data_IF_910876498030
#
_entry.id   IF_910876498030
#
_cell.length_a   1.000
_cell.length_b   1.000
_cell.length_c   1.000
_cell.angle_alpha   90.00
_cell.angle_beta   90.00
_cell.angle_gamma   90.00
#
_symmetry.space_group_name_H-M   'P 1'
#
loop_
_entity.id
_entity.type
_entity.pdbx_description
1 polymer ?
#
# COMPACT_ATOMS: atom_id res chain seq x y z
N UNK A 1 36.84 28.14 -8.56
CA UNK A 1 36.38 27.83 -6.92
C UNK A 1 35.41 26.32 -7.27
N UNK A 2 36.62 24.97 -7.19
CA UNK A 2 36.05 24.02 -7.10
C UNK A 2 35.04 23.84 -5.96
N UNK A 3 33.34 23.95 -5.85
CA UNK A 3 32.45 23.41 -5.72
C UNK A 3 32.24 21.68 -5.35
N UNK A 4 32.67 21.26 -4.14
CA UNK A 4 32.89 20.26 -3.31
C UNK A 4 31.73 20.05 -3.21
N UNK A 5 30.67 19.22 -4.15
CA UNK A 5 29.58 19.26 -3.91
C UNK A 5 29.50 17.37 -3.57
N UNK A 6 28.84 17.11 -2.28
CA UNK A 6 29.22 16.22 -1.27
C UNK A 6 27.87 15.05 -2.07
N UNK A 7 28.36 13.65 -2.83
CA UNK A 7 27.02 13.24 -3.08
C UNK A 7 26.10 12.47 -2.59
N UNK A 8 25.03 12.69 -2.96
CA UNK A 8 23.54 11.90 -1.93
C UNK A 8 23.58 10.61 -2.26
N UNK A 9 23.02 10.26 -0.85
CA UNK A 9 22.72 8.54 -0.60
C UNK A 9 21.44 8.50 -1.22
N UNK A 10 22.05 7.14 -2.45
CA UNK A 10 20.68 6.13 -3.06
C UNK A 10 19.78 5.70 -1.74
N UNK A 11 18.62 6.00 -2.14
CA UNK A 11 17.41 4.77 -1.25
C UNK A 11 18.04 3.36 -1.39
N UNK A 12 17.79 2.66 -0.51
CA UNK A 12 18.60 1.37 -0.49
C UNK A 12 17.18 0.48 0.45
N UNK A 13 16.49 -0.49 -0.80
CA UNK A 13 15.39 -1.15 -0.38
C UNK A 13 16.29 -2.52 0.23
N UNK A 14 16.12 -3.26 1.26
CA UNK A 14 16.69 -4.58 1.23
C UNK A 14 15.30 -5.68 2.01
N UNK A 15 15.49 -6.69 1.83
CA UNK A 15 14.78 -7.65 2.10
C UNK A 15 15.42 -9.24 2.13
N UNK A 16 14.81 -9.80 3.08
CA UNK A 16 15.23 -11.08 3.23
C UNK A 16 14.84 -11.73 3.51
N UNK A 17 15.41 -13.58 2.70
CA UNK A 17 15.09 -14.65 3.47
C UNK A 17 16.69 -15.78 3.94
N UNK A 18 15.43 -16.49 4.79
CA UNK A 18 16.80 -17.06 5.42
C UNK A 18 16.44 -18.41 5.66
N UNK A 19 17.23 -19.30 5.42
CA UNK A 19 16.93 -21.17 5.62
C UNK A 19 18.35 -21.70 5.99
N UNK A 20 17.78 -22.74 7.20
CA UNK A 20 19.26 -23.24 7.79
C UNK A 20 19.66 -24.32 6.93
N UNK A 21 18.61 -24.67 5.62
CA UNK A 21 18.83 -26.19 4.74
C UNK A 21 19.20 -25.94 3.53
N UNK A 22 18.89 -24.89 3.23
CA UNK A 22 18.71 -24.40 1.53
C UNK A 22 19.36 -23.02 1.05
N UNK A 23 20.57 -22.97 0.10
CA UNK A 23 21.90 -22.08 0.18
C UNK A 23 20.71 -21.08 -1.17
N UNK A 24 19.98 -21.58 -1.94
CA UNK A 24 19.27 -20.70 -2.73
C UNK A 24 17.71 -19.99 -2.01
N UNK A 25 17.48 -20.49 -0.98
CA UNK A 25 16.57 -19.89 -0.41
C UNK A 25 17.34 -19.14 1.06
N UNK A 26 18.43 -19.03 0.97
CA UNK A 26 18.94 -17.99 2.08
C UNK A 26 19.88 -16.38 1.12
N UNK A 27 18.65 -15.81 1.36
CA UNK A 27 19.47 -14.56 0.22
C UNK A 27 18.84 -13.36 0.96
N UNK A 28 19.86 -12.33 0.19
CA UNK A 28 19.17 -10.98 0.55
C UNK A 28 19.01 -10.28 -0.50
N UNK A 29 17.68 -9.48 -0.81
CA UNK A 29 17.48 -8.68 -1.65
C UNK A 29 17.48 -7.22 -1.51
N UNK A 30 18.61 -6.43 -2.12
CA UNK A 30 18.69 -5.18 -1.76
C UNK A 30 18.79 -4.47 -3.26
N UNK A 31 17.87 -3.18 -3.16
CA UNK A 31 17.87 -2.91 -4.40
C UNK A 31 18.46 -1.11 -3.97
N UNK A 32 18.72 -0.45 -4.93
CA UNK A 32 19.61 0.65 -5.00
C UNK A 32 18.64 1.78 -5.81
N UNK A 33 18.29 2.64 -5.53
CA UNK A 33 17.43 3.33 -6.18
C UNK A 33 18.22 4.25 -6.58
N UNK A 34 18.22 4.44 -7.90
CA UNK A 34 18.52 5.82 -8.84
C UNK A 34 18.34 6.02 -10.20
N UNK A 35 17.17 6.53 -10.48
CA UNK A 35 17.00 7.01 -11.59
C UNK A 35 18.07 8.04 -12.74
N UNK A 36 18.07 7.23 -14.00
CA UNK A 36 18.42 7.79 -14.83
C UNK A 36 20.10 7.88 -15.03
N UNK A 37 20.49 7.03 -14.47
CA UNK A 37 21.63 6.84 -14.67
C UNK A 37 22.59 6.92 -15.80
N UNK A 38 23.75 7.61 -15.58
CA UNK A 38 24.74 8.09 -16.98
C UNK A 38 25.31 6.98 -16.96
N UNK A 39 25.66 6.67 -18.38
CA UNK A 39 26.99 5.29 -18.63
C UNK A 39 26.93 4.36 -17.47
N UNK A 40 27.84 3.83 -17.15
CA UNK A 40 28.01 2.41 -16.38
C UNK A 40 28.01 3.08 -14.99
N UNK A 41 27.44 2.48 -13.94
CA UNK A 41 27.67 2.85 -12.62
C UNK A 41 29.20 1.76 -11.95
N UNK A 42 29.49 2.66 -11.04
CA UNK A 42 30.59 1.49 -10.34
C UNK A 42 29.76 1.18 -9.05
N UNK A 43 29.78 -0.33 -9.11
CA UNK A 43 29.41 -1.15 -8.13
C UNK A 43 30.51 -2.34 -8.28
N UNK A 44 30.80 -2.32 -6.47
CA UNK A 44 31.86 -3.76 -6.29
C UNK A 44 31.14 -3.93 -4.71
N UNK A 45 31.47 -5.34 -4.94
CA UNK A 45 30.78 -6.01 -4.26
C UNK A 45 31.74 -7.02 -3.29
N UNK A 46 31.81 -6.71 -2.34
CA UNK A 46 33.13 -7.92 -1.87
C UNK A 46 32.02 -8.50 -0.79
N UNK A 47 32.95 -9.66 0.25
CA UNK A 47 32.28 -10.74 1.29
C UNK A 47 32.03 -10.35 2.57
N UNK A 48 31.47 -8.25 2.32
CA UNK A 48 31.22 -7.82 3.86
C UNK A 48 30.88 -6.58 3.36
N UNK A 49 31.26 -5.94 2.37
CA UNK A 49 30.57 -4.68 1.75
C UNK A 49 30.50 -4.29 0.62
N UNK A 50 29.22 -3.79 0.08
CA UNK A 50 29.46 -3.18 -1.00
C UNK A 50 28.72 -1.86 -1.16
N UNK A 51 30.23 -1.43 -2.26
CA UNK A 51 30.50 0.21 -2.64
C UNK A 51 29.83 0.41 -3.85
N UNK A 52 28.84 0.95 -4.16
CA UNK A 52 28.33 2.25 -5.20
C UNK A 52 28.42 3.58 -5.56
N UNK A 53 28.56 4.09 -6.80
CA UNK A 53 28.27 5.18 -7.13
C UNK A 53 28.14 4.82 -8.52
N UNK A 54 27.22 6.49 -8.51
CA UNK A 54 27.16 6.38 -10.02
C UNK A 54 26.37 8.43 -10.24
N UNK A 55 26.69 8.75 -11.64
CA UNK A 55 26.02 9.81 -12.15
C UNK A 55 24.29 9.68 -12.65
N UNK A 56 24.06 11.02 -12.10
CA UNK A 56 22.44 10.60 -12.80
C UNK A 56 22.12 11.90 -13.52
N UNK A 57 20.97 12.26 -14.29
CA UNK A 57 20.66 13.48 -15.04
C UNK A 57 20.77 13.52 -16.77
N UNK A 58 20.64 14.89 -17.05
CA UNK A 58 20.87 14.74 -18.63
C UNK A 58 20.72 16.22 -19.07
N UNK A 59 21.87 16.78 -18.92
CA UNK A 59 21.51 18.56 -19.32
C UNK A 59 21.02 18.58 -20.56
N UNK A 60 21.08 17.55 -21.26
CA UNK A 60 20.64 17.63 -22.91
C UNK A 60 18.49 18.17 -22.60
N UNK A 61 18.51 16.76 -21.59
CA UNK A 61 17.13 16.92 -21.32
C UNK A 61 16.59 17.64 -20.44
N UNK A 62 17.33 18.61 -19.89
CA UNK A 62 17.27 20.01 -18.63
C UNK A 62 17.15 18.80 -17.44
N UNK A 63 17.42 17.40 -17.05
CA UNK A 63 17.39 17.23 -15.62
C UNK A 63 18.71 16.92 -15.59
N UNK A 64 18.38 17.46 -13.84
CA UNK A 64 19.41 18.15 -13.22
C UNK A 64 20.36 17.03 -12.66
N UNK A 65 21.66 17.22 -13.01
CA UNK A 65 23.07 16.26 -12.95
C UNK A 65 23.25 16.13 -10.95
N UNK A 66 22.92 14.87 -10.88
CA UNK A 66 23.11 14.35 -9.58
C UNK A 66 23.90 13.44 -8.95
N UNK A 67 25.07 13.28 -8.64
CA UNK A 67 26.03 12.60 -7.86
C UNK A 67 25.76 11.65 -6.73
N UNK A 68 25.43 10.43 -7.33
CA UNK A 68 24.95 9.19 -5.88
C UNK A 68 25.97 8.24 -5.74
N UNK A 69 26.62 8.36 -4.33
CA UNK A 69 27.13 7.09 -3.73
C UNK A 69 27.01 6.93 -2.60
N UNK A 70 27.00 5.75 -2.10
CA UNK A 70 27.07 4.66 -0.56
C UNK A 70 27.93 3.32 -0.06
N UNK A 71 28.38 3.15 0.57
CA UNK A 71 29.28 2.06 0.89
C UNK A 71 28.32 1.35 2.29
N UNK A 72 28.30 0.08 2.01
CA UNK A 72 27.64 -0.79 3.10
C UNK A 72 28.24 -1.77 3.52
N UNK A 73 28.64 -1.73 4.44
CA UNK A 73 29.51 -2.56 5.83
C UNK A 73 28.15 -3.84 5.96
N UNK A 74 28.45 -4.56 5.37
CA UNK A 74 27.59 -5.47 5.76
C UNK A 74 27.13 -6.35 7.03
N UNK A 75 25.99 -6.92 7.68
CA UNK A 75 26.11 -7.43 8.84
C UNK A 75 27.07 -9.01 9.13
N UNK A 76 26.70 -9.52 8.03
CA UNK A 76 27.64 -10.36 8.24
C UNK A 76 28.10 -10.76 6.93
N UNK A 77 28.50 -12.28 6.34
CA UNK A 77 29.20 -12.41 5.18
C UNK A 77 28.85 -12.75 4.23
N UNK A 78 28.68 -12.31 3.09
CA UNK A 78 27.77 -13.10 1.94
C UNK A 78 29.15 -13.74 1.17
N UNK A 79 28.42 -14.68 -0.08
CA UNK A 79 29.40 -15.36 -1.21
C UNK A 79 28.99 -14.25 -1.96
N UNK A 80 30.23 -13.46 -2.65
CA UNK A 80 30.04 -12.67 -4.09
C UNK A 80 29.89 -13.09 -5.19
N UNK A 81 30.33 -14.78 -5.22
CA UNK A 81 30.54 -15.26 -6.58
C UNK A 81 28.96 -16.24 -6.94
N UNK A 82 28.27 -15.95 -6.00
CA UNK A 82 26.81 -15.99 -6.70
C UNK A 82 25.64 -15.13 -6.46
N UNK A 83 26.38 -13.72 -6.66
CA UNK A 83 25.68 -12.53 -7.11
C UNK A 83 24.64 -12.80 -8.07
N UNK A 84 23.38 -12.27 -8.10
CA UNK A 84 22.68 -11.94 -9.45
C UNK A 84 22.46 -10.30 -9.51
N UNK A 85 22.86 -9.48 -10.10
CA UNK A 85 22.92 -8.35 -10.55
C UNK A 85 21.65 -7.99 -11.86
N UNK A 86 21.07 -7.03 -11.64
CA UNK A 86 19.86 -5.94 -13.16
C UNK A 86 19.97 -5.03 -12.98
N UNK A 87 20.35 -4.21 -13.66
CA UNK A 87 20.24 -2.65 -13.64
C UNK A 87 19.14 -2.56 -14.92
N UNK A 88 18.27 -1.72 -14.20
CA UNK A 88 16.99 -1.07 -14.85
C UNK A 88 17.44 0.66 -14.60
N UNK A 89 16.49 1.36 -15.73
CA UNK A 89 16.37 3.07 -15.34
C UNK A 89 16.06 3.58 -14.13
N UNK A 90 15.72 2.93 -13.43
CA UNK A 90 15.24 3.09 -12.12
C UNK A 90 16.31 2.60 -10.85
N UNK A 91 16.82 1.87 -10.79
CA UNK A 91 17.41 0.62 -10.08
C UNK A 91 18.54 0.22 -9.98
N UNK A 92 19.30 -0.54 -9.21
CA UNK A 92 20.24 -1.26 -9.42
C UNK A 92 19.41 -2.77 -8.57
N UNK A 93 19.10 -3.89 -8.43
CA UNK A 93 18.48 -4.75 -7.85
C UNK A 93 19.99 -5.75 -7.92
N UNK A 94 19.99 -6.38 -6.59
CA UNK A 94 20.86 -7.47 -6.46
C UNK A 94 20.33 -8.46 -5.52
N UNK A 95 20.95 -9.62 -6.03
CA UNK A 95 20.09 -11.18 -5.04
C UNK A 95 21.77 -11.42 -4.29
N UNK A 96 21.59 -11.29 -3.49
CA UNK A 96 22.85 -11.69 -2.84
C UNK A 96 22.52 -13.18 -1.54
N UNK A 97 23.58 -13.77 -1.67
CA UNK A 97 23.67 -15.27 -0.88
C UNK A 97 24.20 -14.81 0.27
N UNK A 98 23.69 -15.36 1.26
CA UNK A 98 24.33 -15.12 2.61
C UNK A 98 25.09 -16.67 2.72
N UNK A 99 26.75 -16.33 3.09
CA UNK A 99 27.58 -17.44 3.34
C UNK A 99 27.63 -18.74 4.14
N UNK A 100 26.61 -18.13 5.84
CA UNK A 100 26.32 -19.01 6.67
C UNK A 100 25.27 -18.85 6.28
N UNK A 101 24.76 -20.75 6.25
CA UNK A 101 22.86 -21.36 6.39
C UNK A 101 22.70 -21.10 8.12
N UNK A 102 21.38 -19.95 8.00
CA UNK A 102 20.65 -20.08 9.09
C UNK A 102 19.25 -19.48 8.97
N UNK A 103 18.56 -19.62 10.13
CA UNK A 103 17.25 -19.41 10.32
C UNK A 103 17.07 -18.48 10.80
N UNK A 104 17.91 -17.83 11.67
CA UNK A 104 17.90 -16.63 12.18
C UNK A 104 18.09 -15.57 11.06
N UNK A 105 16.96 -14.23 11.02
CA UNK A 105 17.30 -12.67 10.76
C UNK A 105 18.47 -12.35 10.92
N UNK A 106 19.28 -11.40 10.16
CA UNK A 106 19.70 -10.30 10.11
C UNK A 106 18.97 -8.95 10.85
N UNK A 107 19.05 -8.17 11.81
CA UNK A 107 18.40 -7.36 12.45
C UNK A 107 18.30 -6.35 11.77
N UNK A 108 19.31 -6.03 10.93
CA UNK A 108 19.60 -5.20 9.76
C UNK A 108 20.67 -5.39 8.85
N UNK A 109 20.39 -4.44 7.84
CA UNK A 109 21.28 -4.71 6.35
C UNK A 109 22.50 -4.46 6.57
N UNK A 110 23.49 -3.72 8.07
CA UNK A 110 25.11 -3.37 7.92
C UNK A 110 25.49 -3.32 9.40
N UNK A 111 26.53 -3.91 9.52
CA UNK A 111 27.25 -4.30 10.71
C UNK A 111 27.11 -2.95 11.81
N UNK A 112 26.84 -1.67 11.83
CA UNK A 112 26.85 -0.17 12.68
C UNK A 112 25.36 -0.02 12.49
N UNK A 113 24.93 0.20 13.94
CA UNK A 113 23.48 1.43 14.06
C UNK A 113 24.15 3.07 12.83
N UNK A 114 24.45 3.22 11.99
CA UNK A 114 23.86 4.83 11.69
C UNK A 114 22.59 4.73 11.47
N UNK A 115 22.84 6.44 11.50
CA UNK A 115 21.23 7.09 11.26
C UNK A 115 21.68 7.27 9.61
N UNK A 116 21.10 6.19 9.33
CA UNK A 116 20.87 5.90 8.27
C UNK A 116 19.38 5.81 7.24
N UNK A 117 18.61 7.21 7.24
CA UNK A 117 17.46 7.05 6.66
C UNK A 117 17.23 6.67 5.62
N UNK A 118 18.19 6.47 4.79
CA UNK A 118 18.07 6.17 3.50
C UNK A 118 18.19 4.22 3.04
N UNK A 119 18.37 3.77 3.84
CA UNK A 119 18.11 2.56 4.16
C UNK A 119 16.94 1.64 4.68
N UNK A 120 16.01 1.41 3.75
CA UNK A 120 14.71 0.83 4.73
C UNK A 120 14.22 -0.88 3.87
N UNK A 121 13.58 -1.60 4.92
CA UNK A 121 12.96 -2.60 4.85
C UNK A 121 12.23 -2.70 3.52
N UNK A 122 11.83 -3.86 2.21
CA UNK A 122 10.94 -4.10 1.14
C UNK A 122 10.14 -4.88 1.77
N UNK A 123 9.37 -4.43 2.37
CA UNK A 123 8.01 -5.70 2.97
C UNK A 123 7.18 -6.49 1.81
N UNK A 124 7.40 -5.78 0.28
CA UNK A 124 7.08 -6.69 -1.02
C UNK A 124 7.47 -7.97 -0.98
N UNK A 125 8.98 -8.07 -1.09
CA UNK A 125 10.16 -9.19 -1.02
C UNK A 125 10.33 -9.55 0.60
N UNK A 126 9.47 -9.35 1.47
CA UNK A 126 10.04 -10.15 2.85
C UNK A 126 9.33 -10.71 3.05
N UNK A 127 9.80 -12.43 3.22
CA UNK A 127 9.34 -13.75 3.55
C UNK A 127 9.19 -13.38 5.15
N UNK A 128 8.42 -13.88 5.29
CA UNK A 128 7.99 -13.98 7.22
C UNK A 128 8.72 -15.59 7.53
N UNK A 129 9.14 -16.06 9.03
CA UNK A 129 9.87 -17.09 9.08
C UNK A 129 8.59 -17.95 9.27
N UNK A 130 7.53 -17.81 9.09
CA UNK A 130 6.22 -19.25 8.29
C UNK A 130 6.26 -19.53 7.64
N UNK A 131 6.48 -18.42 6.22
CA UNK A 131 6.24 -18.70 4.63
C UNK A 131 7.58 -19.34 4.38
N UNK A 132 9.00 -18.99 5.18
CA UNK A 132 9.97 -19.96 4.12
C UNK A 132 10.14 -21.20 3.64
N UNK A 133 8.94 -21.97 3.63
CA UNK A 133 8.85 -23.45 2.85
C UNK A 133 8.33 -23.35 1.22
N UNK A 134 8.02 -22.09 1.08
CA UNK A 134 7.40 -21.77 -0.22
C UNK A 134 8.66 -21.65 -1.24
N UNK A 135 8.60 -21.64 -2.27
CA UNK A 135 9.23 -21.79 -3.56
C UNK A 135 9.72 -20.23 -3.62
N UNK A 136 11.10 -20.19 -3.97
CA UNK A 136 11.65 -18.67 -4.18
C UNK A 136 11.00 -18.47 -4.96
N UNK A 137 10.54 -17.14 -5.43
CA UNK A 137 9.78 -16.44 -6.38
C UNK A 137 11.18 -16.34 -7.46
N UNK A 138 10.75 -17.04 -8.66
CA UNK A 138 12.23 -16.43 -9.04
C UNK A 138 11.95 -15.63 -9.62
N UNK A 139 12.74 -14.67 -9.46
CA UNK A 139 13.02 -13.01 -9.51
C UNK A 139 13.74 -13.33 -11.30
N UNK A 140 12.67 -13.09 -12.26
CA UNK A 140 12.82 -12.99 -13.59
C UNK A 140 13.50 -11.66 -14.03
N UNK A 141 14.70 -12.20 -13.81
CA UNK A 141 15.96 -11.17 -14.15
C UNK A 141 16.06 -11.04 -15.73
N UNK A 142 15.38 -11.47 -16.27
CA UNK A 142 15.49 -12.32 -17.88
C UNK A 142 14.55 -11.39 -18.70
N UNK A 143 13.88 -10.83 -18.50
CA UNK A 143 12.69 -10.33 -18.97
C UNK A 143 12.98 -8.35 -19.44
N UNK A 144 14.30 -8.12 -19.19
CA UNK A 144 14.85 -7.00 -20.22
C UNK A 144 16.41 -6.52 -20.34
N UNK A 145 16.92 -7.63 -20.71
CA UNK A 145 18.30 -7.30 -21.05
C UNK A 145 18.67 -7.35 -22.52
N UNK A 146 18.16 -8.30 -23.28
CA UNK A 146 18.63 -8.14 -25.18
C UNK A 146 17.38 -7.17 -25.89
N UNK A 147 17.63 -6.01 -25.95
CA UNK A 147 17.33 -5.55 -27.36
C UNK A 147 19.04 -4.74 -27.79
N UNK A 148 19.81 -5.74 -27.99
CA UNK A 148 21.22 -5.26 -28.60
C UNK A 148 22.14 -6.14 -29.01
N UNK A 149 21.28 -6.93 -30.12
CA UNK A 149 22.36 -8.05 -30.87
C UNK A 149 21.38 -8.56 -31.85
N UNK A 150 21.77 -7.72 -32.94
CA UNK A 150 21.23 -8.16 -34.43
C UNK A 150 22.32 -9.04 -34.53
N UNK A 151 22.34 -10.38 -34.35
CA UNK A 151 23.55 -11.43 -34.87
C UNK A 151 23.17 -12.54 -34.26
N UNK A 152 22.10 -13.63 -34.94
CA UNK A 152 22.08 -14.64 -34.19
C UNK A 152 20.75 -15.60 -35.13
N UNK A 153 20.51 -15.20 -36.06
CA UNK A 153 19.02 -16.15 -37.09
C UNK A 153 19.85 -16.51 -38.14
N UNK A 154 21.41 -17.48 -37.79
CA UNK A 154 21.90 -17.63 -38.94
C UNK A 154 21.87 -19.17 -38.18
N UNK A 155 21.13 -20.16 -37.45
CA UNK A 155 21.92 -21.02 -36.54
C UNK A 155 20.41 -22.09 -35.60
N UNK A 156 19.31 -21.52 -36.68
CA UNK A 156 18.19 -22.08 -36.32
C UNK A 156 17.24 -22.64 -37.39
N UNK A 157 18.08 -22.41 -38.76
CA UNK A 157 17.19 -23.27 -40.16
C UNK A 157 18.28 -24.40 -40.37
N UNK A 158 19.09 -25.04 -39.98
CA UNK A 158 19.45 -25.80 -40.52
C UNK A 158 19.30 -27.43 -40.29
N UNK A 159 18.11 -27.71 -40.76
CA UNK A 159 17.41 -28.80 -40.00
C UNK A 159 15.50 -29.41 -40.88
N UNK A 160 15.78 -28.87 -42.05
CA UNK A 160 13.65 -29.19 -42.92
C UNK A 160 14.17 -28.99 -44.49
N UNK A 161 15.03 -29.99 -45.32
CA UNK A 161 14.52 -29.91 -46.63
C UNK A 161 13.37 -30.45 -47.13
N UNK A 162 12.69 -29.86 -48.35
CA UNK A 162 12.14 -30.59 -49.05
C UNK A 162 10.57 -30.30 -49.64
N UNK A 163 11.00 -29.71 -50.99
CA UNK A 163 9.52 -29.47 -52.09
C UNK A 163 8.46 -28.35 -50.83
N UNK A 164 7.90 -26.97 -52.03
CA UNK A 164 8.44 -27.39 -53.68
C UNK A 164 6.93 -26.89 -53.91
N UNK A 165 7.15 -25.34 -54.42
CA UNK A 165 6.32 -25.02 -55.59
C UNK A 165 4.76 -24.60 -56.02
N UNK A 166 4.52 -23.86 -56.00
CA UNK A 166 2.84 -23.14 -56.63
C UNK A 166 1.64 -22.87 -55.56
N UNK A 167 1.02 -22.02 -55.77
CA UNK A 167 0.50 -20.90 -56.68
C UNK A 167 -0.87 -20.36 -57.19
N UNK A 168 -0.88 -19.55 -56.52
CA UNK A 168 -2.36 -19.01 -57.56
C UNK A 168 -3.72 -19.21 -56.74
N UNK A 169 -4.12 -17.76 -56.58
CA UNK A 169 -5.86 -17.15 -57.63
C UNK A 169 -6.65 -17.35 -57.15
N UNK A 170 -7.30 -16.34 -55.97
CA UNK A 170 -8.74 -15.82 -56.59
C UNK A 170 -9.71 -16.57 -56.10
N UNK A 171 -11.22 -16.01 -56.26
CA UNK A 171 -12.18 -15.77 -55.30
C UNK A 171 -13.70 -16.06 -55.49
N UNK A 172 -14.09 -16.10 -53.99
CA UNK A 172 -15.47 -15.81 -54.52
C UNK A 172 -16.68 -17.24 -54.38
N UNK A 173 -17.77 -17.19 -53.70
CA UNK A 173 -18.73 -17.52 -53.50
C UNK A 173 -19.97 -17.32 -52.93
N UNK A 174 -21.17 -17.32 -53.02
CA UNK A 174 -22.20 -17.64 -51.85
C UNK A 174 -23.54 -18.09 -52.51
N UNK A 175 -24.22 -18.62 -51.21
CA UNK A 175 -25.75 -18.97 -51.48
C UNK A 175 -26.38 -20.32 -51.47
N UNK A 176 -27.38 -20.23 -50.42
CA UNK A 176 -28.31 -21.10 -50.14
C UNK A 176 -27.98 -22.83 -49.96
N UNK A 177 -28.80 -23.24 -49.02
CA UNK A 177 -29.80 -23.07 -48.58
C UNK A 177 -30.77 -24.90 -48.29
N UNK A 178 -31.44 -24.84 -47.14
CA UNK A 178 -33.16 -25.74 -47.69
C UNK A 178 -32.72 -27.17 -46.26
N UNK A 179 -33.33 -26.89 -44.94
CA UNK A 179 -34.30 -27.77 -44.76
C UNK A 179 -34.43 -29.19 -44.88
N UNK A 180 -34.59 -29.96 -43.59
CA UNK A 180 -35.72 -30.75 -43.49
C UNK A 180 -35.10 -32.09 -42.22
N UNK A 181 -36.48 -32.67 -41.99
CA UNK A 181 -36.43 -33.80 -41.12
C UNK A 181 -36.55 -34.76 -40.27
N UNK A 182 -37.27 -34.82 -39.27
CA UNK A 182 -37.40 -35.25 -38.16
C UNK A 182 -38.32 -36.76 -38.83
N UNK A 183 -38.54 -37.98 -38.46
CA UNK A 183 -38.30 -38.74 -37.19
C UNK A 183 -38.05 -40.22 -36.91
N UNK A 184 -38.42 -40.60 -35.44
CA UNK A 184 -38.54 -41.76 -35.33
C UNK A 184 -37.72 -43.25 -34.45
N UNK A 185 -38.51 -42.93 -33.08
CA UNK A 185 -39.01 -44.12 -32.22
C UNK A 185 -37.96 -45.75 -32.22
N UNK A 186 -37.75 -46.25 -31.10
CA UNK A 186 -37.35 -47.44 -31.05
C UNK A 186 -36.29 -47.81 -30.27
N UNK A 187 -36.06 -48.40 -28.73
CA UNK A 187 -36.63 -49.34 -27.86
C UNK A 187 -35.43 -50.04 -27.22
N UNK A 188 -35.72 -50.30 -26.14
CA UNK A 188 -35.48 -51.23 -25.24
C UNK A 188 -34.68 -52.75 -25.58
N UNK A 189 -33.12 -53.04 -24.90
CA UNK A 189 -33.26 -54.39 -24.11
C UNK A 189 -31.55 -54.58 -24.45
N UNK A 190 -30.80 -55.35 -22.92
CA UNK A 190 -30.60 -55.64 -22.50
C UNK A 190 -29.23 -55.56 -21.89
N UNK A 191 -29.14 -55.97 -20.14
CA UNK A 191 -28.23 -55.64 -19.29
C UNK A 191 -27.00 -56.68 -19.19
N UNK A 192 -25.69 -57.08 -18.35
CA UNK A 192 -25.84 -56.26 -17.48
C UNK A 192 -24.69 -55.50 -16.60
N UNK A 193 -25.17 -54.86 -15.63
CA UNK A 193 -23.86 -54.55 -14.97
C UNK A 193 -22.73 -53.28 -15.35
N UNK A 194 -23.34 -52.15 -14.36
CA UNK A 194 -22.76 -51.01 -14.73
C UNK A 194 -23.52 -49.40 -13.97
N UNK A 195 -22.85 -49.01 -12.99
CA UNK A 195 -23.51 -47.67 -12.23
C UNK A 195 -23.90 -46.44 -13.13
N UNK A 196 -25.41 -46.21 -13.28
CA UNK A 196 -25.78 -45.11 -13.99
C UNK A 196 -25.97 -43.81 -13.43
N UNK A 197 -24.59 -42.84 -13.44
CA UNK A 197 -24.74 -41.65 -12.50
C UNK A 197 -26.27 -41.09 -13.30
N UNK A 198 -26.81 -40.90 -14.09
CA UNK A 198 -27.83 -40.53 -14.71
C UNK A 198 -29.10 -40.66 -13.91
N UNK A 199 -29.04 -41.80 -13.44
CA UNK A 199 -30.20 -42.14 -11.98
C UNK A 199 -30.65 -41.59 -11.14
N UNK A 200 -29.34 -41.27 -10.78
CA UNK A 200 -28.88 -40.55 -9.26
C UNK A 200 -29.65 -39.11 -9.35
N UNK A 201 -29.80 -38.31 -10.85
CA UNK A 201 -29.61 -36.82 -11.12
C UNK A 201 -31.42 -36.92 -11.49
N UNK A 202 -32.29 -38.01 -12.24
CA UNK A 202 -33.71 -37.88 -12.27
C UNK A 202 -34.25 -37.55 -10.91
N UNK A 203 -33.52 -38.07 -9.68
CA UNK A 203 -34.40 -38.51 -8.26
C UNK A 203 -34.41 -36.81 -7.56
N UNK A 204 -34.14 -35.84 -7.91
CA UNK A 204 -34.02 -34.30 -7.03
C UNK A 204 -34.10 -33.22 -8.24
N UNK A 205 -35.36 -33.49 -9.30
CA UNK A 205 -35.86 -32.29 -9.63
C UNK A 205 -37.30 -32.51 -9.82
N UNK A 206 -37.70 -31.54 -9.14
CA UNK A 206 -39.16 -31.35 -8.97
C UNK A 206 -39.72 -30.55 -7.56
N UNK A 207 -39.61 -29.68 -7.44
CA UNK A 207 -41.13 -28.73 -6.88
C UNK A 207 -40.29 -27.15 -7.17
N UNK A 208 -40.20 -26.75 -8.17
CA UNK A 208 -40.11 -24.69 -7.88
C UNK A 208 -41.19 -24.23 -8.10
N UNK A 209 -41.67 -23.09 -7.13
CA UNK A 209 -42.49 -22.31 -6.97
C UNK A 209 -42.35 -20.73 -6.38
N UNK A 210 -42.14 -19.88 -6.96
CA UNK A 210 -42.48 -18.54 -6.55
C UNK A 210 -41.66 -17.22 -7.17
N UNK A 211 -42.24 -16.34 -7.43
CA UNK A 211 -42.50 -15.65 -8.85
C UNK A 211 -41.29 -14.28 -8.42
N UNK A 212 -41.14 -13.44 -9.30
CA UNK A 212 -40.46 -12.65 -9.58
C UNK A 212 -41.08 -11.09 -9.58
N UNK A 213 -39.63 -10.08 -8.82
CA UNK A 213 -40.26 -8.66 -9.29
C UNK A 213 -39.09 -7.80 -9.71
N UNK A 214 -38.66 -7.70 -11.27
CA UNK A 214 -38.50 -5.86 -11.37
C UNK A 214 -37.36 -5.88 -11.32
N UNK A 215 -36.72 -6.00 -12.39
CA UNK A 215 -35.55 -5.04 -13.44
C UNK A 215 -35.83 -3.69 -13.55
N UNK A 216 -34.57 -2.99 -13.13
CA UNK A 216 -34.47 -2.15 -13.15
C UNK A 216 -32.81 -1.87 -13.40
N UNK A 217 -32.49 -0.96 -15.11
CA UNK A 217 -31.28 -0.85 -15.46
C UNK A 217 -30.34 -0.65 -14.75
N UNK A 218 -29.11 -0.98 -14.60
CA UNK A 218 -27.76 -0.77 -14.50
C UNK A 218 -26.93 -0.54 -15.88
N UNK A 219 -26.30 0.44 -16.62
CA UNK A 219 -25.78 0.50 -17.76
C UNK A 219 -24.25 -0.03 -17.54
N UNK A 220 -24.42 -0.65 -19.06
CA UNK A 220 -22.79 -0.91 -19.92
C UNK A 220 -21.46 -0.56 -19.02
N UNK A 221 -20.96 -0.87 -18.56
CA UNK A 221 -19.68 -0.80 -18.74
C UNK A 221 -18.93 -1.91 -19.18
N UNK A 222 -18.68 -2.24 -20.96
CA UNK A 222 -18.12 -3.47 -21.61
C UNK A 222 -17.12 -3.56 -21.41
N UNK A 223 -16.56 -4.97 -21.50
CA UNK A 223 -15.06 -5.39 -21.34
C UNK A 223 -14.69 -4.68 -22.45
N UNK A 224 -12.86 -3.88 -22.11
CA UNK A 224 -11.68 -3.80 -23.08
C UNK A 224 -10.36 -3.92 -22.58
N UNK A 225 -10.12 -5.09 -23.57
CA UNK A 225 -9.09 -5.29 -23.35
C UNK A 225 -7.95 -4.39 -23.92
N UNK A 226 -7.69 -3.03 -23.09
CA UNK A 226 -6.41 -1.84 -23.73
C UNK A 226 -5.71 -2.10 -22.21
N UNK A 227 -4.66 -2.37 -23.56
CA UNK A 227 -3.36 -2.59 -22.48
C UNK A 227 -3.16 -0.46 -21.30
N UNK A 228 -3.00 -0.86 -20.14
CA UNK A 228 -3.25 0.14 -19.25
C UNK A 228 -1.54 1.02 -19.51
N UNK A 229 -1.89 2.22 -19.76
CA UNK A 229 -0.77 2.90 -20.22
C UNK A 229 0.19 2.89 -18.61
N UNK A 230 1.14 2.76 -18.45
CA UNK A 230 1.70 2.53 -17.14
C UNK A 230 1.54 4.23 -16.11
N UNK A 231 0.80 3.85 -15.27
CA UNK A 231 -0.02 5.09 -14.66
C UNK A 231 1.19 5.74 -14.31
N UNK A 232 1.41 6.97 -14.96
CA UNK A 232 1.33 8.04 -14.31
C UNK A 232 1.54 8.45 -13.07
N UNK A 233 3.17 8.88 -12.54
CA UNK A 233 3.35 8.42 -10.59
C UNK A 233 2.51 9.75 -10.69
N UNK A 234 1.44 10.53 -9.79
CA UNK A 234 0.91 10.93 -9.70
C UNK A 234 1.77 12.56 -8.97
N UNK A 235 2.15 13.16 -9.69
CA UNK A 235 3.50 14.39 -9.23
C UNK A 235 2.51 14.75 -7.77
N UNK A 236 3.79 14.76 -7.06
CA UNK A 236 3.53 14.84 -5.85
C UNK A 236 3.80 16.67 -5.27
N UNK A 237 3.35 17.13 -4.65
CA UNK A 237 3.01 18.41 -4.28
C UNK A 237 4.33 19.08 -3.94
N UNK A 238 4.94 20.13 -4.57
CA UNK A 238 6.05 20.75 -4.06
C UNK A 238 5.78 21.73 -3.17
N UNK A 239 6.53 21.66 -2.06
CA UNK A 239 6.54 22.64 -0.82
C UNK A 239 5.35 22.55 0.06
N UNK A 240 4.79 21.98 0.98
CA UNK A 240 3.78 21.78 1.61
C UNK A 240 4.38 22.57 3.22
N UNK A 241 3.20 23.81 3.42
CA UNK A 241 3.63 24.04 4.91
C UNK A 241 2.17 23.91 5.51
N UNK A 242 2.33 23.49 6.57
CA UNK A 242 1.14 22.88 7.39
C UNK A 242 1.65 23.68 9.17
N UNK A 243 1.08 24.91 9.29
CA UNK A 243 0.72 24.51 10.85
C UNK A 243 -0.46 24.46 11.48
N UNK A 244 -0.84 23.74 12.35
CA UNK A 244 -2.28 23.07 13.50
C UNK A 244 -2.20 23.87 14.68
N UNK A 245 -2.93 24.52 15.18
CA UNK A 245 -3.15 25.11 15.98
C UNK A 245 -4.26 24.38 17.00
N UNK A 246 -4.19 23.79 18.41
CA UNK A 246 -5.07 23.51 19.27
C UNK A 246 -6.24 24.15 19.06
N UNK A 247 -8.02 23.05 18.89
CA UNK A 247 -8.74 23.63 18.84
C UNK A 247 -9.16 23.96 17.38
N UNK A 248 -7.96 23.69 16.67
CA UNK A 248 -8.77 23.65 14.76
C UNK A 248 -9.25 22.20 14.36
N UNK A 249 -10.00 22.41 13.37
CA UNK A 249 -10.35 21.82 12.33
C UNK A 249 -9.69 22.08 11.28
N UNK A 250 -8.45 21.34 10.50
CA UNK A 250 -8.25 22.04 9.45
C UNK A 250 -8.44 20.76 8.09
N UNK A 251 -9.14 21.69 7.30
CA UNK A 251 -9.84 20.96 6.32
C UNK A 251 -8.62 21.10 5.12
N UNK A 252 -8.21 20.05 4.55
CA UNK A 252 -7.54 20.01 3.19
C UNK A 252 -8.12 19.50 1.79
N UNK A 253 -8.26 21.13 1.29
CA UNK A 253 -8.55 20.93 -0.03
C UNK A 253 -7.43 20.01 -1.41
N UNK A 254 -8.66 20.29 -2.61
CA UNK A 254 -7.50 20.06 -3.97
C UNK A 254 -8.34 19.32 -4.20
N UNK A 255 -7.84 18.56 -6.30
CA UNK A 255 -8.15 18.47 -6.50
C UNK A 255 -7.71 16.32 -6.72
N UNK A 256 -9.11 15.44 -7.14
CA UNK A 256 -8.07 14.53 -7.31
C UNK A 256 -6.67 14.17 -7.60
N UNK A 257 -5.98 13.57 -6.67
CA UNK A 257 -4.82 12.90 -7.31
C UNK A 257 -3.90 14.33 -6.83
N UNK A 258 -4.23 15.11 -6.30
CA UNK A 258 -3.29 16.70 -5.71
C UNK A 258 -2.36 16.08 -4.76
N UNK A 259 -2.09 15.08 -4.50
CA UNK A 259 -1.74 14.38 -3.23
C UNK A 259 -2.11 14.52 -2.00
N UNK A 260 -3.20 15.02 -0.96
CA UNK A 260 -4.05 14.96 0.01
C UNK A 260 -3.51 14.06 0.82
N UNK A 261 -4.27 12.57 0.61
CA UNK A 261 -3.48 11.33 1.47
C UNK A 261 -2.32 11.31 1.34
N UNK A 262 -1.29 11.27 0.69
CA UNK A 262 0.67 11.45 -0.03
C UNK A 262 0.72 12.44 1.62
N UNK A 263 0.09 13.64 1.84
CA UNK A 263 0.75 14.62 2.57
C UNK A 263 0.32 13.99 3.67
N UNK A 264 -1.26 13.38 4.13
CA UNK A 264 -0.63 13.26 5.35
C UNK A 264 -0.22 12.30 6.22
N UNK A 265 -0.08 11.14 4.51
CA UNK A 265 0.62 10.14 5.42
C UNK A 265 2.21 9.90 5.59
N UNK A 266 2.96 11.69 5.22
CA UNK A 266 3.92 12.14 5.16
C UNK A 266 3.59 12.36 6.69
N UNK A 267 2.71 13.60 7.17
CA UNK A 267 2.72 14.30 8.57
C UNK A 267 2.47 13.22 9.86
N UNK A 268 1.62 11.84 9.18
CA UNK A 268 2.23 10.63 9.82
C UNK A 268 3.28 9.75 10.13
N UNK A 269 4.11 10.11 9.67
CA UNK A 269 5.41 9.77 9.17
C UNK A 269 5.34 8.02 8.30
N UNK A 270 4.43 8.16 8.04
CA UNK A 270 3.99 6.28 7.07
C UNK A 270 4.97 6.37 5.44
N UNK A 271 4.94 7.84 5.48
CA UNK A 271 5.46 8.16 4.00
C UNK A 271 6.55 8.38 4.27
N UNK A 272 7.74 8.57 3.40
CA UNK A 272 9.34 9.76 3.20
C UNK A 272 8.63 10.76 2.54
N UNK A 273 9.28 11.79 2.98
CA UNK A 273 9.44 12.74 2.30
C UNK A 273 10.25 13.69 2.46
N UNK A 274 11.53 14.37 0.81
CA UNK A 274 12.48 14.45 0.41
C UNK A 274 13.25 14.98 1.45
N UNK A 275 12.06 16.52 1.59
CA UNK A 275 12.79 17.58 2.26
C UNK A 275 11.47 18.18 3.28
N UNK A 276 12.31 19.37 3.67
CA UNK A 276 11.44 19.96 5.50
C UNK A 276 11.60 18.95 6.73
N UNK A 277 10.01 19.53 7.47
CA UNK A 277 10.78 18.48 9.20
C UNK A 277 9.21 18.72 9.59
N UNK A 278 8.95 17.74 10.40
CA UNK A 278 7.94 17.65 11.07
C UNK A 278 7.69 17.29 12.48
N UNK A 279 7.06 18.62 12.83
CA UNK A 279 6.91 19.17 14.97
C UNK A 279 6.00 18.69 15.32
N UNK A 280 5.63 18.47 16.31
CA UNK A 280 4.73 18.36 17.50
C UNK A 280 5.07 18.93 18.69
N UNK A 281 4.47 19.91 18.66
CA UNK A 281 5.13 21.11 20.11
C UNK A 281 6.45 21.30 20.30
N UNK A 282 6.38 22.04 18.82
CA UNK A 282 7.95 21.89 18.76
C UNK A 282 9.05 21.61 18.72
N UNK A 283 8.92 20.02 18.79
CA UNK A 283 9.95 18.63 18.70
C UNK A 283 9.97 18.06 17.32
N UNK A 284 11.14 17.90 16.83
CA UNK A 284 10.76 16.89 15.79
C UNK A 284 10.29 15.73 16.18
N UNK A 285 9.65 15.02 14.69
CA UNK A 285 8.64 13.96 15.26
C UNK A 285 9.36 12.71 15.61
N UNK A 286 11.00 12.39 15.04
CA UNK A 286 12.16 11.95 15.61
C UNK A 286 12.40 11.97 16.79
N UNK A 287 12.21 12.90 17.88
CA UNK A 287 12.60 12.75 18.67
C UNK A 287 12.07 12.07 19.98
N UNK A 288 10.34 11.78 19.31
CA UNK A 288 9.33 11.34 20.22
C UNK A 288 9.50 9.94 19.78
N UNK A 289 10.68 8.98 19.00
CA UNK A 289 10.64 7.83 18.30
C UNK A 289 9.34 7.72 17.40
N UNK A 290 9.61 7.47 16.07
CA UNK A 290 8.61 6.97 15.02
C UNK A 290 7.09 6.14 15.92
N UNK A 291 7.84 5.09 16.14
CA UNK A 291 6.53 4.34 16.95
C UNK A 291 5.79 5.11 18.05
N UNK A 292 6.64 6.05 19.18
CA UNK A 292 5.68 6.71 19.59
C UNK A 292 4.67 7.58 19.35
N UNK A 293 5.35 8.47 18.14
CA UNK A 293 4.79 9.74 17.48
C UNK A 293 3.69 9.29 16.76
N UNK A 294 3.44 8.08 16.25
CA UNK A 294 2.32 7.37 15.51
C UNK A 294 1.26 7.30 16.49
N UNK A 295 1.65 7.34 18.06
CA UNK A 295 0.26 6.97 18.96
C UNK A 295 -0.12 8.90 19.34
N UNK A 296 0.74 9.38 19.01
CA UNK A 296 0.03 11.12 19.44
C UNK A 296 -0.36 11.91 17.82
N UNK A 297 0.42 11.01 16.72
CA UNK A 297 -0.68 11.47 15.44
C UNK A 297 -0.97 10.10 14.65
N UNK A 298 -2.17 10.27 15.10
CA UNK A 298 -3.05 9.38 13.90
C UNK A 298 -3.65 9.40 13.25
N UNK A 299 -2.98 8.69 11.73
CA UNK A 299 -3.64 8.55 11.04
C UNK A 299 -4.77 7.35 10.35
N UNK A 300 -6.05 7.87 10.09
CA UNK A 300 -7.15 6.84 9.41
C UNK A 300 -7.79 7.39 8.44
N UNK A 301 -7.95 6.06 7.11
CA UNK A 301 -7.71 5.74 5.93
C UNK A 301 -9.09 6.02 5.87
N UNK A 302 -9.36 6.23 4.42
CA UNK A 302 -10.65 6.21 4.22
C UNK A 302 -11.27 4.77 3.98
N UNK A 303 -10.60 4.14 3.81
CA UNK A 303 -11.32 2.56 3.63
C UNK A 303 -10.32 1.71 4.75
N UNK A 304 -9.88 1.44 5.81
CA UNK A 304 -9.50 0.20 6.98
C UNK A 304 -8.95 -0.80 5.65
N UNK A 305 -7.61 -0.86 4.68
CA UNK A 305 -7.30 -2.27 4.36
C UNK A 305 -8.10 -3.21 4.86
N UNK A 306 -8.52 -4.35 4.14
CA UNK A 306 -8.64 -5.89 4.42
C UNK A 306 -7.69 -6.63 5.64
N UNK A 307 -8.22 -5.92 6.93
CA UNK A 307 -7.20 -6.62 8.33
C UNK A 307 -7.59 -8.15 8.05
N UNK A 308 -6.63 -8.56 8.39
CA UNK A 308 -7.22 -10.69 8.77
C UNK A 308 -8.10 -10.47 9.87
N UNK A 309 -8.64 -11.51 10.46
CA UNK A 309 -9.55 -11.57 11.85
C UNK A 309 -10.50 -10.25 11.69
N UNK A 310 -10.94 -9.71 13.00
CA UNK A 310 -11.89 -9.32 13.74
C UNK A 310 -11.91 -7.74 14.09
N UNK A 311 -12.30 -6.69 14.56
CA UNK A 311 -12.37 -5.55 14.75
C UNK A 311 -12.05 -5.76 16.42
N UNK A 312 -12.13 -6.86 16.97
CA UNK A 312 -11.83 -7.47 18.23
C UNK A 312 -10.18 -7.50 18.30
N UNK A 313 -9.80 -8.47 17.40
CA UNK A 313 -8.84 -8.78 17.23
C UNK A 313 -7.68 -7.30 16.89
N UNK A 314 -8.14 -6.68 16.30
CA UNK A 314 -7.44 -5.75 15.63
C UNK A 314 -7.33 -4.85 16.71
N UNK A 315 -8.16 -4.55 17.46
CA UNK A 315 -7.91 -3.52 18.26
C UNK A 315 -7.28 -3.82 19.57
N UNK A 316 -7.22 -5.43 20.21
CA UNK A 316 -6.59 -6.29 21.15
C UNK A 316 -5.00 -5.91 20.73
N UNK A 317 -4.88 -6.40 19.36
CA UNK A 317 -3.30 -6.24 18.91
C UNK A 317 -2.98 -4.69 19.20
N UNK A 318 -3.69 -4.09 18.96
CA UNK A 318 -3.63 -2.50 18.96
C UNK A 318 -3.03 -2.07 19.91
N UNK A 319 -3.66 -2.42 21.29
CA UNK A 319 -3.35 -2.46 22.89
C UNK A 319 -2.48 -3.16 23.35
N UNK A 320 -1.80 -4.09 22.32
CA UNK A 320 -0.60 -5.10 22.65
C UNK A 320 0.69 -4.27 22.20
N UNK A 321 1.06 -3.02 21.77
CA UNK A 321 1.87 -2.72 21.26
C UNK A 321 2.50 -2.22 22.29
N UNK A 322 4.33 -1.90 22.48
CA UNK A 322 4.67 -1.42 23.89
C UNK A 322 4.99 0.30 24.00
N UNK A 323 4.55 0.44 22.83
CA UNK A 323 4.58 2.17 22.39
C UNK A 323 3.21 2.83 23.25
N UNK A 324 2.30 2.16 22.75
CA UNK A 324 0.47 2.09 23.58
C UNK A 324 0.63 1.81 25.20
N UNK A 325 1.21 0.65 25.55
CA UNK A 325 1.53 0.34 27.11
C UNK A 325 2.12 1.84 27.83
N UNK A 326 2.81 2.00 27.51
CA UNK A 326 3.48 3.09 28.14
C UNK A 326 2.57 4.70 28.18
N UNK A 327 2.59 4.90 26.99
CA UNK A 327 1.04 6.36 27.12
C UNK A 327 0.22 6.09 27.57
N UNK A 328 -0.75 4.53 27.96
CA UNK A 328 -1.77 4.43 28.13
C UNK A 328 -2.35 4.66 30.04
N UNK A 329 -0.69 4.02 30.53
CA UNK A 329 -0.44 4.52 31.55
C UNK A 329 -0.11 5.74 31.98
N UNK A 330 0.36 6.49 31.31
CA UNK A 330 0.88 8.08 31.12
C UNK A 330 -0.47 8.99 31.26
N UNK A 331 -1.56 8.40 30.37
CA UNK A 331 -3.08 8.90 30.51
C UNK A 331 -3.80 8.95 31.21
N UNK A 332 -3.83 7.31 32.27
CA UNK A 332 -4.11 7.04 33.33
C UNK A 332 -3.95 8.28 34.87
N UNK A 333 -2.52 8.07 34.61
CA UNK A 333 -1.89 8.91 35.61
C UNK A 333 -1.69 10.39 35.12
N UNK A 334 -2.54 10.36 34.36
CA UNK A 334 -3.05 12.05 33.82
C UNK A 334 -4.53 12.59 34.65
N UNK A 335 -5.06 11.36 34.72
CA UNK A 335 -6.64 11.44 34.75
C UNK A 335 -7.20 11.73 33.34
N UNK A 336 -6.81 11.31 32.43
CA UNK A 336 -7.06 11.25 30.97
C UNK A 336 -7.92 10.10 30.46
N UNK A 337 -9.23 10.54 30.52
CA UNK A 337 -9.90 9.38 29.65
C UNK A 337 -10.39 9.73 28.36
N UNK A 338 -10.72 8.78 27.50
CA UNK A 338 -10.87 8.12 26.41
C UNK A 338 -11.99 7.85 25.93
N UNK A 339 -13.14 7.74 25.10
CA UNK A 339 -14.42 6.91 25.35
C UNK A 339 -14.12 5.51 24.60
N UNK A 340 -14.66 4.44 25.65
CA UNK A 340 -14.51 3.14 25.02
C UNK A 340 -15.20 2.84 23.71
N UNK A 341 -13.99 2.13 22.84
CA UNK A 341 -14.64 1.82 21.45
C UNK A 341 -15.97 1.31 21.06
N UNK A 342 -16.10 0.08 22.13
CA UNK A 342 -17.84 -0.43 21.89
C UNK A 342 -18.50 0.92 22.39
N UNK A 343 -18.30 1.69 23.08
CA UNK A 343 -19.34 1.87 23.43
C UNK A 343 -19.86 3.31 22.41
N UNK A 344 -18.66 3.64 22.28
CA UNK A 344 -18.64 5.31 20.76
C UNK A 344 -19.22 4.24 19.64
N UNK A 345 -18.74 3.33 19.12
CA UNK A 345 -19.23 2.18 18.12
C UNK A 345 -20.63 2.59 17.95
N UNK A 346 -21.13 1.83 19.30
CA UNK A 346 -22.42 1.35 19.47
C UNK A 346 -23.37 2.83 19.54
N UNK A 347 -23.18 3.84 20.19
CA UNK A 347 -23.70 5.46 19.78
C UNK A 347 -23.33 5.63 18.08
N UNK A 348 -22.76 4.97 17.51
CA UNK A 348 -23.06 5.44 16.02
C UNK A 348 -23.77 4.46 15.32
N UNK A 349 -24.47 3.55 15.60
CA UNK A 349 -25.65 2.63 15.42
C UNK A 349 -24.58 1.10 15.15
N UNK A 350 -23.25 0.71 15.69
CA UNK A 350 -22.69 -0.09 15.63
C UNK A 350 -23.50 -1.52 16.40
N UNK A 351 -23.66 -2.30 15.48
CA UNK A 351 -23.89 -3.50 16.64
C UNK A 351 -22.84 -4.36 17.79
N UNK A 352 -22.90 -5.14 18.48
CA UNK A 352 -22.06 -5.78 19.06
C UNK A 352 -21.37 -6.85 18.36
N UNK A 353 -21.91 -7.48 17.44
CA UNK A 353 -21.90 -8.94 16.64
C UNK A 353 -21.31 -8.69 15.83
N UNK A 354 -21.00 -7.29 14.94
CA UNK A 354 -20.01 -6.40 14.34
C UNK A 354 -18.23 -6.67 14.57
N UNK A 355 -18.24 -6.75 15.97
CA UNK A 355 -16.71 -6.58 16.35
C UNK A 355 -16.58 -8.25 16.37
N UNK A 356 -17.02 -9.42 16.54
CA UNK A 356 -16.54 -10.51 16.24
C UNK A 356 -16.77 -11.17 14.96
N UNK A 357 -16.89 -10.36 13.91
CA UNK A 357 -17.52 -10.74 12.51
C UNK A 357 -15.92 -10.48 11.77
N UNK A 358 -15.62 -10.86 10.71
CA UNK A 358 -14.60 -10.66 9.88
C UNK A 358 -15.05 -9.36 9.23
N UNK A 359 -13.62 -8.72 9.03
CA UNK A 359 -13.49 -7.51 8.44
C UNK A 359 -14.14 -7.30 6.79
N UNK A 360 -13.78 -8.50 6.35
CA UNK A 360 -14.66 -8.51 5.36
C UNK A 360 -15.90 -8.92 4.94
N UNK A 361 -16.63 -9.19 5.92
CA UNK A 361 -17.98 -9.37 6.14
C UNK A 361 -18.89 -8.23 6.87
N UNK A 362 -18.20 -7.02 7.17
CA UNK A 362 -19.18 -5.75 7.30
C UNK A 362 -19.01 -5.17 5.97
N UNK A 363 -20.37 -4.32 6.35
CA UNK A 363 -20.83 -3.02 5.24
C UNK A 363 -19.47 -1.77 5.08
N UNK A 364 -19.49 -1.16 3.95
CA UNK A 364 -18.41 -0.34 4.09
C UNK A 364 -18.84 1.18 5.32
N UNK A 365 -20.00 1.28 5.35
CA UNK A 365 -20.64 2.56 6.52
C UNK A 365 -19.69 1.57 8.12
N UNK A 366 -20.24 0.32 8.09
CA UNK A 366 -20.14 -0.28 9.22
C UNK A 366 -18.37 -0.45 9.43
N UNK A 367 -17.91 -1.02 8.90
CA UNK A 367 -15.89 -0.87 8.72
C UNK A 367 -15.41 0.48 9.16
N UNK A 368 -15.98 1.57 8.54
CA UNK A 368 -15.53 2.69 8.37
C UNK A 368 -15.84 3.17 10.10
N UNK A 369 -16.81 2.79 10.73
CA UNK A 369 -17.43 3.70 12.14
C UNK A 369 -16.57 2.74 13.16
N UNK A 370 -16.41 1.17 12.87
CA UNK A 370 -15.72 0.38 13.78
C UNK A 370 -14.09 1.11 13.64
N UNK A 371 -13.18 1.12 12.87
CA UNK A 371 -12.50 1.68 12.21
C UNK A 371 -11.91 2.62 12.97
N UNK A 372 -12.94 3.97 13.23
CA UNK A 372 -12.77 5.22 13.46
C UNK A 372 -13.08 5.15 15.10
N UNK A 373 -13.89 4.56 15.72
CA UNK A 373 -14.59 4.37 17.18
C UNK A 373 -13.17 3.55 17.94
N UNK A 374 -12.26 2.56 17.17
CA UNK A 374 -11.30 2.14 17.68
C UNK A 374 -10.20 2.97 17.65
N UNK A 375 -9.47 3.97 16.73
CA UNK A 375 -8.43 4.79 16.52
C UNK A 375 -8.91 5.79 17.72
N UNK A 376 -10.04 6.53 17.83
CA UNK A 376 -10.24 7.27 19.03
C UNK A 376 -10.25 6.89 20.03
N UNK A 377 -10.83 5.53 20.41
CA UNK A 377 -11.22 5.14 21.96
C UNK A 377 -9.72 4.85 22.42
N UNK A 378 -8.88 3.89 21.32
CA UNK A 378 -7.18 3.64 21.40
C UNK A 378 -6.46 4.97 22.44
N UNK A 379 -7.39 5.97 22.11
CA UNK A 379 -6.78 7.40 22.97
C UNK A 379 -5.71 7.53 22.87
N UNK A 380 -5.00 8.68 23.33
CA UNK A 380 -3.57 9.72 23.64
C UNK A 380 -3.28 10.32 22.15
N UNK A 381 -4.23 10.19 21.17
CA UNK A 381 -3.86 11.32 19.87
C UNK A 381 -3.80 12.63 20.46
N UNK A 382 -2.81 13.28 20.31
CA UNK A 382 -2.86 15.02 20.12
C UNK A 382 -3.66 15.83 18.87
N UNK A 383 -2.85 14.56 17.81
CA UNK A 383 -3.63 14.81 16.11
C UNK A 383 -4.24 13.92 15.65
N UNK A 384 -5.30 14.01 15.29
CA UNK A 384 -5.98 12.88 14.74
C UNK A 384 -5.92 13.45 12.47
N UNK A 385 -5.51 12.70 11.80
CA UNK A 385 -5.23 12.96 10.05
C UNK A 385 -6.40 11.87 9.96
N UNK A 386 -7.84 12.62 9.75
CA UNK A 386 -8.73 12.08 9.12
C UNK A 386 -9.04 11.96 7.29
N UNK A 387 -8.82 10.69 6.99
CA UNK A 387 -8.85 10.97 5.28
C UNK A 387 -10.36 10.51 4.84
N UNK A 388 -11.22 10.90 4.45
CA UNK A 388 -12.54 11.06 3.80
C UNK A 388 -13.27 10.20 5.71
N UNK A 389 -13.09 10.75 6.65
CA UNK A 389 -13.76 8.87 7.37
C UNK A 389 -15.02 9.26 7.53
N UNK A 390 -15.84 10.18 6.72
CA UNK A 390 -17.17 9.23 6.34
C UNK A 390 -17.71 9.49 5.29
N UNK A 391 -16.85 9.00 4.39
CA UNK A 391 -17.50 8.97 2.59
C UNK A 391 -18.33 7.79 2.58
N UNK A 392 -18.72 6.46 3.17
CA UNK A 392 -19.43 5.56 3.42
C UNK A 392 -20.62 5.63 4.00
N UNK A 393 -20.89 6.99 5.12
CA UNK A 393 -21.87 6.70 6.02
C UNK A 393 -23.23 7.46 5.19
N UNK A 394 -24.56 7.18 5.89
CA UNK A 394 -25.88 7.98 5.44
C UNK A 394 -25.30 9.37 5.98
N UNK A 395 -26.57 10.34 5.40
CA UNK A 395 -26.33 11.74 6.19
C UNK A 395 -26.43 11.53 7.52
N UNK A 396 -27.22 11.08 8.07
CA UNK A 396 -27.72 11.04 9.44
C UNK A 396 -26.47 10.49 10.01
N UNK A 397 -25.81 10.10 10.30
CA UNK A 397 -24.59 9.15 11.04
C UNK A 397 -23.39 9.83 10.48
N UNK A 398 -23.63 10.50 9.63
CA UNK A 398 -22.40 11.22 8.96
C UNK A 398 -22.64 12.40 9.76
N UNK A 399 -23.31 13.23 9.91
CA UNK A 399 -23.73 14.10 11.27
C UNK A 399 -23.37 13.79 12.39
N UNK A 400 -23.81 12.65 12.88
CA UNK A 400 -23.27 12.11 14.48
C UNK A 400 -21.97 11.87 14.21
N UNK A 401 -21.20 11.11 13.51
CA UNK A 401 -20.04 11.22 13.54
C UNK A 401 -19.20 12.76 13.59
N UNK A 402 -19.82 13.46 12.78
CA UNK A 402 -18.61 14.75 12.79
C UNK A 402 -19.16 15.69 13.91
N UNK A 403 -20.14 15.58 14.36
CA UNK A 403 -20.28 16.12 16.01
C UNK A 403 -19.80 15.59 17.34
N UNK A 404 -19.78 14.65 16.80
CA UNK A 404 -19.01 13.05 18.03
C UNK A 404 -17.17 14.08 18.03
N UNK A 405 -16.54 14.21 16.67
CA UNK A 405 -15.27 14.15 16.72
C UNK A 405 -14.91 15.54 16.92
N UNK A 406 -15.91 16.77 16.31
CA UNK A 406 -15.60 17.74 16.88
C UNK A 406 -15.91 18.46 17.88
N UNK A 407 -16.89 17.49 18.38
CA UNK A 407 -16.87 17.59 20.00
C UNK A 407 -16.08 17.25 20.73
N UNK A 408 -15.17 16.51 20.35
CA UNK A 408 -13.97 16.47 21.13
C UNK A 408 -12.97 17.60 21.56
N UNK A 409 -13.11 18.15 20.65
CA UNK A 409 -11.55 19.24 20.56
C UNK A 409 -11.89 20.26 21.82
N UNK A 410 -10.57 20.89 22.33
CA UNK A 410 -10.83 21.88 23.52
C UNK A 410 -11.63 23.13 22.65
N UNK A 411 -12.39 23.41 23.29
CA UNK A 411 -13.19 24.74 22.89
C UNK A 411 -12.76 25.86 23.74
N UNK A 412 -12.57 27.02 22.86
CA UNK A 412 -12.04 28.43 23.67
C UNK A 412 -13.45 28.74 24.27
N UNK A 413 -13.08 29.66 25.55
CA UNK A 413 -13.82 30.04 26.24
C UNK A 413 -14.78 31.33 25.23
N UNK A 414 -16.28 31.47 25.57
CA UNK A 414 -17.01 32.42 24.85
C UNK A 414 -16.69 33.35 25.13
N UNK A 415 -16.06 34.50 23.64
CA UNK A 415 -15.16 35.53 23.67
C UNK A 415 -13.96 35.73 23.85
N UNK A 416 -13.11 34.54 24.23
CA UNK A 416 -11.75 35.12 24.05
C UNK A 416 -11.34 34.92 22.69
N UNK A 417 -9.86 36.05 22.53
CA UNK A 417 -9.35 36.49 21.79
C UNK A 417 -8.62 35.42 20.95
N UNK A 418 -8.46 35.38 19.16
CA UNK A 418 -7.92 34.42 18.13
C UNK A 418 -6.10 34.42 19.07
N UNK A 419 -5.98 33.05 19.49
CA UNK A 419 -4.79 32.81 19.91
C UNK A 419 -4.96 32.79 21.36
N UNK A 420 -6.06 32.53 22.25
CA UNK A 420 -5.92 32.60 23.42
C UNK A 420 -5.46 31.37 24.34
N UNK A 421 -4.76 30.99 24.87
CA UNK A 421 -4.70 30.00 25.48
C UNK A 421 -5.56 28.51 25.89
N UNK A 422 -6.33 27.61 25.07
CA UNK A 422 -7.43 27.36 25.64
C UNK A 422 -7.35 25.90 26.68
N UNK A 423 -7.65 26.22 27.78
CA UNK A 423 -7.99 25.61 28.93
C UNK A 423 -8.15 23.83 28.14
N UNK A 424 -7.27 22.74 28.86
CA UNK A 424 -7.20 21.87 27.83
C UNK A 424 -8.29 20.97 29.00
N UNK A 425 -9.18 20.41 27.80
CA UNK A 425 -10.22 18.95 28.05
C UNK A 425 -9.59 18.31 28.63
N UNK A 426 -9.71 18.06 29.42
CA UNK A 426 -9.27 16.31 30.45
C UNK A 426 -9.32 15.45 29.28
N UNK A 427 -9.91 15.73 28.22
CA UNK A 427 -10.28 14.36 27.39
C UNK A 427 -10.22 15.04 25.86
N UNK A 428 -9.91 13.84 24.66
CA UNK A 428 -10.09 13.82 23.45
C UNK A 428 -8.46 14.84 22.60
N UNK A 429 -8.80 14.68 21.53
CA UNK A 429 -7.44 15.55 20.92
C UNK A 429 -7.24 17.11 20.96
N UNK A 430 -6.09 17.55 20.26
CA UNK A 430 -6.14 18.88 20.32
C UNK A 430 -6.09 19.26 18.98
N UNK A 431 -6.28 18.76 17.93
CA UNK A 431 -6.47 19.23 16.71
C UNK A 431 -6.91 17.97 15.78
N UNK A 432 -7.68 18.07 14.85
CA UNK A 432 -8.06 17.60 13.67
C UNK A 432 -7.42 18.04 12.25
N UNK A 433 -7.24 17.51 11.42
CA UNK A 433 -6.72 17.61 10.07
C UNK A 433 -7.70 16.46 9.13
N UNK A 434 -8.52 17.48 8.11
CA UNK A 434 -9.63 16.21 7.65
C UNK A 434 -9.49 16.73 5.98
N UNK A 435 -9.26 15.86 5.16
CA UNK A 435 -9.99 15.33 3.78
C UNK A 435 -11.37 15.48 3.67
N UNK A 436 -11.89 16.00 2.65
CA UNK A 436 -13.50 15.82 2.38
C UNK A 436 -13.73 16.61 0.69
N UNK A 437 -14.44 15.50 0.07
CA UNK A 437 -14.57 16.04 -1.42
C UNK A 437 -15.80 17.20 -1.32
N UNK A 438 -16.69 17.09 -0.39
CA UNK A 438 -17.86 17.70 0.33
C UNK A 438 -17.50 19.49 0.82
N UNK A 439 -18.07 20.06 -0.24
CA UNK A 439 -17.71 21.36 0.29
C UNK A 439 -18.72 21.86 1.52
N UNK A 440 -19.76 21.25 1.51
CA UNK A 440 -20.87 21.17 2.71
C UNK A 440 -20.49 20.95 4.25
N UNK A 441 -19.80 19.61 3.76
CA UNK A 441 -18.91 19.05 5.51
C UNK A 441 -17.54 20.03 5.53
N UNK A 442 -16.87 20.53 4.48
CA UNK A 442 -15.91 20.93 5.21
C UNK A 442 -16.07 22.72 5.57
N UNK A 443 -17.47 23.20 5.31
CA UNK A 443 -18.08 24.55 5.89
C UNK A 443 -18.71 23.72 7.66
N UNK A 444 -19.53 22.74 7.76
CA UNK A 444 -19.69 22.60 9.09
C UNK A 444 -19.03 21.92 10.31
N UNK A 445 -17.96 21.23 9.71
CA UNK A 445 -16.80 20.71 10.61
C UNK A 445 -15.82 21.57 10.41
N UNK A 446 -14.83 22.66 9.25
CA UNK A 446 -13.81 23.01 9.06
C UNK A 446 -13.50 24.75 9.96
N UNK A 447 -12.93 24.87 10.61
CA UNK A 447 -12.53 25.76 11.19
C UNK A 447 -11.67 26.80 10.30
N UNK A 448 -10.68 26.12 9.70
CA UNK A 448 -10.10 26.58 8.98
C UNK A 448 -9.44 25.71 7.32
N UNK A 449 -9.49 25.96 5.76
CA UNK A 449 -9.53 25.04 4.84
C UNK A 449 -8.04 25.84 4.41
N UNK A 450 -7.10 24.99 3.72
CA UNK A 450 -6.04 25.08 3.24
C UNK A 450 -6.43 23.84 1.72
N UNK A 451 -5.80 24.84 0.65
CA UNK A 451 -6.04 23.89 -0.44
C UNK A 451 -4.41 23.97 -1.07
N UNK A 452 -4.31 22.04 -1.28
CA UNK A 452 -3.20 21.91 -1.99
C UNK A 452 -3.64 21.80 -3.26
N UNK A 453 -2.60 22.72 -4.42
CA UNK A 453 -2.91 22.98 -5.33
C UNK A 453 -1.63 22.31 -5.70
N UNK A 454 -1.56 21.54 -7.08
CA UNK A 454 -0.40 21.26 -7.98
C UNK A 454 0.25 22.37 -8.83
N UNK A 455 1.79 22.64 -8.85
CA UNK A 455 2.39 23.27 -9.61
C UNK A 455 2.06 22.66 -11.02
N UNK A 456 1.43 23.15 -12.06
CA UNK A 456 1.63 23.46 -13.41
C UNK A 456 2.67 23.11 -13.99
#
# INVERSE_FOLDING_TARGET
MATFVKPLHPEILWAQRSSATDAEKNILYVTINTPDIQGTPTLDITKDQISFAAKTGDASKNIPEKEWACDLDLWAEIDPTHTKKAQTSRAIVLVLRKKELNAEYWTRLTKEKPNRNWIKTDFAKWVDEDEQDGDAADVDLGGMGDMGGMGGMEQMMGGMGGMGGMGGGMPGMPGMGGMGGMPGMGGMGGGPGGIDFAKLMEQMGGAGGMPDFGAGEDDDEGDLDDEAPAAKKADEPEHLDLKVEPGEVVIIKGESGSGKTTFLKCIAELNVYQEGEIRLNGQPSASYGIPNFRTLVQYIPQRPSMLPGTPQDFLDRCRGFAARKARDAALEAAGRTWPDPYTLAAEWGIEQTCWTRGWGTLSGGESQRVALAIAIGLGGAEVILLDEPTSALDEVTTKLVENTLVGMLPQAPIGAPKGANIPRRATGPKALVWITHSPEQADRVGTRKVDITRRS
#
